data_IF_288355352116
#
_entry.id   IF_288355352116
#
_cell.length_a   1.000
_cell.length_b   1.000
_cell.length_c   1.000
_cell.angle_alpha   90.00
_cell.angle_beta   90.00
_cell.angle_gamma   90.00
#
_symmetry.space_group_name_H-M   'P 1'
#
loop_
_entity.id
_entity.type
_entity.pdbx_description
1 polymer ?
#
# COMPACT_ATOMS: atom_id res chain seq x y z
N UNK A 1 -55.35 -20.64 6.46
CA UNK A 1 -53.91 -19.54 7.06
C UNK A 1 -52.44 -20.27 6.24
N UNK A 2 -51.92 -19.89 5.46
CA UNK A 2 -51.21 -21.05 4.80
C UNK A 2 -49.77 -21.29 6.12
N UNK A 3 -49.65 -22.00 6.78
CA UNK A 3 -48.23 -21.96 7.68
C UNK A 3 -47.15 -22.23 7.10
N UNK A 4 -46.65 -21.20 6.99
CA UNK A 4 -45.35 -21.01 6.56
C UNK A 4 -44.05 -21.77 7.61
N UNK A 5 -43.92 -22.67 7.04
CA UNK A 5 -42.94 -23.62 8.09
C UNK A 5 -41.96 -22.59 8.22
N UNK A 6 -41.41 -22.26 9.30
CA UNK A 6 -40.14 -21.89 10.09
C UNK A 6 -39.65 -23.43 10.25
N UNK A 7 -38.15 -23.38 9.31
CA UNK A 7 -37.17 -24.19 9.86
C UNK A 7 -36.98 -23.55 11.39
N UNK A 8 -37.22 -24.73 12.49
CA UNK A 8 -36.78 -24.37 13.74
C UNK A 8 -35.19 -24.64 13.75
N UNK A 9 -34.98 -23.16 14.00
CA UNK A 9 -33.08 -22.82 14.11
C UNK A 9 -32.93 -24.02 15.44
N UNK A 10 -32.36 -24.84 15.22
CA UNK A 10 -31.68 -25.40 16.03
C UNK A 10 -29.92 -25.98 16.29
N UNK A 11 -29.04 -26.61 17.23
CA UNK A 11 -27.75 -26.57 16.91
C UNK A 11 -27.49 -28.03 16.14
N UNK A 12 -28.23 -28.46 15.26
CA UNK A 12 -28.23 -29.35 13.93
C UNK A 12 -27.55 -28.30 12.99
N UNK A 13 -28.19 -27.03 12.66
CA UNK A 13 -27.87 -26.25 11.48
C UNK A 13 -26.93 -25.55 12.29
N UNK A 14 -26.04 -25.76 12.88
CA UNK A 14 -24.45 -24.82 13.26
C UNK A 14 -23.61 -25.69 12.50
N UNK A 15 -22.57 -25.05 11.69
CA UNK A 15 -21.98 -25.82 10.56
C UNK A 15 -20.20 -24.90 11.30
N UNK A 16 -19.86 -26.17 11.52
CA UNK A 16 -18.18 -25.55 11.85
C UNK A 16 -17.46 -25.86 10.63
N UNK A 17 -16.60 -24.67 10.55
CA UNK A 17 -15.80 -24.78 9.44
C UNK A 17 -14.66 -25.32 9.54
N UNK A 18 -13.51 -26.43 9.56
CA UNK A 18 -12.54 -27.03 9.84
C UNK A 18 -11.28 -26.48 8.83
N UNK A 19 -9.89 -26.24 9.34
CA UNK A 19 -8.74 -25.95 8.95
C UNK A 19 -9.51 -25.13 7.46
N UNK A 20 -8.53 -25.26 6.26
CA UNK A 20 -8.77 -24.61 5.31
C UNK A 20 -10.32 -24.15 4.33
N UNK A 21 -10.92 -25.20 4.68
CA UNK A 21 -12.21 -25.00 4.17
C UNK A 21 -12.64 -23.86 4.74
N UNK A 22 -12.37 -23.00 5.72
CA UNK A 22 -12.91 -22.00 5.98
C UNK A 22 -12.56 -20.96 5.36
N UNK A 23 -11.43 -20.70 5.06
CA UNK A 23 -10.68 -19.85 4.10
C UNK A 23 -11.28 -19.89 2.60
N UNK A 24 -12.16 -20.71 2.11
CA UNK A 24 -11.95 -20.92 0.82
C UNK A 24 -13.79 -20.57 0.63
N UNK A 25 -14.46 -20.59 1.98
CA UNK A 25 -16.01 -20.39 2.15
C UNK A 25 -15.83 -19.16 2.05
N UNK A 26 -15.15 -18.11 2.84
CA UNK A 26 -14.45 -16.40 2.92
C UNK A 26 -12.93 -16.14 2.60
N UNK A 27 -12.86 -16.10 1.59
CA UNK A 27 -11.83 -15.90 1.30
C UNK A 27 -11.34 -14.61 1.09
N UNK A 28 -12.07 -13.67 0.81
CA UNK A 28 -12.33 -11.88 1.15
C UNK A 28 -11.68 -11.42 2.70
N UNK A 29 -12.15 -12.73 3.51
CA UNK A 29 -11.48 -12.20 5.13
C UNK A 29 -9.91 -12.74 5.43
N UNK A 30 -9.34 -13.22 4.60
CA UNK A 30 -7.84 -13.41 4.66
C UNK A 30 -7.02 -12.76 3.39
N UNK A 31 -7.55 -12.42 2.27
CA UNK A 31 -6.83 -11.65 1.22
C UNK A 31 -7.58 -10.82 0.50
N UNK A 32 -8.63 -10.26 1.02
CA UNK A 32 -8.88 -8.87 0.87
C UNK A 32 -10.23 -8.54 0.14
N UNK A 33 -10.28 -9.12 -1.06
CA UNK A 33 -10.88 -9.35 -2.18
C UNK A 33 -10.78 -10.33 -3.47
N UNK A 34 -11.54 -10.87 -3.99
CA UNK A 34 -11.79 -12.08 -5.00
C UNK A 34 -11.40 -11.37 -6.39
N UNK A 35 -11.29 -10.42 -6.57
CA UNK A 35 -10.81 -9.65 -7.81
C UNK A 35 -9.29 -9.97 -8.18
N UNK A 36 -8.60 -8.76 -8.65
CA UNK A 36 -7.27 -8.01 -9.33
C UNK A 36 -6.82 -8.31 -8.22
N UNK A 37 -6.66 -7.58 -7.21
CA UNK A 37 -6.32 -7.34 -5.71
C UNK A 37 -5.77 -8.20 -4.97
N UNK A 38 -6.95 -8.94 -4.64
CA UNK A 38 -6.45 -10.16 -4.10
C UNK A 38 -5.98 -11.37 -4.88
N UNK A 39 -6.10 -11.31 -5.73
CA UNK A 39 -5.19 -12.48 -6.97
C UNK A 39 -3.33 -11.82 -6.75
N UNK A 40 -3.41 -10.77 -7.10
CA UNK A 40 -1.70 -10.04 -7.06
C UNK A 40 -1.57 -10.13 -5.79
N UNK A 41 -2.67 -10.67 -4.48
CA UNK A 41 -2.14 -10.71 -3.05
C UNK A 41 -1.30 -11.83 -2.92
N UNK A 42 -2.30 -13.09 -3.35
CA UNK A 42 -1.51 -14.23 -3.01
C UNK A 42 -0.36 -14.57 -3.68
N UNK A 43 0.32 -13.58 -4.74
CA UNK A 43 1.64 -13.73 -4.91
C UNK A 43 2.55 -13.11 -3.86
N UNK A 44 1.83 -11.99 -3.03
CA UNK A 44 2.98 -10.77 -2.02
C UNK A 44 3.01 -11.98 -0.67
N UNK A 45 1.82 -12.36 -1.01
CA UNK A 45 2.04 -13.73 0.75
C UNK A 45 3.40 -14.33 0.53
N UNK A 46 3.36 -15.33 -0.81
CA UNK A 46 4.35 -15.94 -1.05
C UNK A 46 5.99 -15.39 -1.38
N UNK A 47 5.81 -14.18 -1.70
CA UNK A 47 7.12 -13.35 -2.17
C UNK A 47 7.50 -12.96 -0.62
N UNK A 48 6.50 -12.34 0.20
CA UNK A 48 6.77 -12.11 1.49
C UNK A 48 7.23 -12.85 2.74
N UNK A 49 7.42 -14.00 2.24
CA UNK A 49 8.27 -15.00 3.37
C UNK A 49 9.48 -14.83 2.11
N UNK A 50 9.85 -15.10 0.89
CA UNK A 50 11.25 -15.05 0.23
C UNK A 50 11.97 -13.82 0.87
N UNK A 51 11.14 -12.79 1.39
CA UNK A 51 11.93 -11.39 1.71
C UNK A 51 12.43 -11.71 3.24
N UNK A 52 11.30 -12.17 4.00
CA UNK A 52 11.47 -12.56 5.29
C UNK A 52 13.12 -13.29 5.44
N UNK A 53 13.40 -13.73 4.66
CA UNK A 53 14.46 -14.93 4.95
C UNK A 53 15.69 -13.76 4.74
N UNK A 54 15.68 -13.32 3.11
CA UNK A 54 16.41 -11.65 3.32
C UNK A 54 16.61 -10.81 3.98
N UNK A 55 15.53 -10.37 4.53
CA UNK A 55 15.99 -9.98 5.98
C UNK A 55 16.38 -10.45 7.03
N UNK A 56 16.61 -11.73 7.18
CA UNK A 56 17.29 -12.72 8.22
C UNK A 56 18.57 -13.18 7.45
N UNK A 57 19.37 -12.11 6.58
CA UNK A 57 20.16 -12.49 5.83
C UNK A 57 20.71 -13.98 5.06
N UNK A 58 20.00 -14.41 5.02
CA UNK A 58 19.22 -15.79 4.33
C UNK A 58 19.29 -15.71 2.67
N UNK A 59 19.39 -14.65 2.12
CA UNK A 59 18.10 -15.00 0.82
C UNK A 59 18.87 -13.51 0.05
N UNK A 60 19.18 -13.46 -1.02
CA UNK A 60 19.88 -12.40 -1.79
C UNK A 60 19.35 -12.70 -3.44
N UNK A 61 18.30 -13.54 -3.65
CA UNK A 61 17.80 -13.39 -5.13
C UNK A 61 16.38 -14.23 -5.17
N UNK A 62 15.13 -13.36 -5.61
CA UNK A 62 13.99 -13.84 -5.62
C UNK A 62 13.52 -14.04 -7.37
N UNK A 63 12.83 -14.99 -8.13
CA UNK A 63 12.53 -15.03 -8.83
C UNK A 63 11.41 -15.07 -8.74
N UNK A 64 9.93 -14.39 -9.28
CA UNK A 64 8.89 -14.71 -10.15
C UNK A 64 8.47 -14.81 -11.26
N UNK A 65 7.96 -15.87 -11.70
CA UNK A 65 7.31 -16.02 -13.08
C UNK A 65 6.10 -16.24 -13.43
N UNK A 66 5.59 -15.47 -14.04
CA UNK A 66 3.81 -15.94 -14.81
C UNK A 66 3.96 -17.42 -15.69
N UNK A 67 3.46 -18.22 -15.99
CA UNK A 67 3.12 -19.15 -16.30
C UNK A 67 1.94 -18.75 -17.73
N UNK A 68 2.40 -19.27 -18.58
CA UNK A 68 1.07 -19.63 -20.06
C UNK A 68 0.20 -20.13 -19.60
N UNK A 69 0.13 -21.02 -18.38
CA UNK A 69 -0.79 -21.70 -18.07
C UNK A 69 -2.02 -20.90 -16.81
N UNK A 70 -1.46 -19.72 -17.02
CA UNK A 70 -1.91 -18.80 -15.80
C UNK A 70 -1.59 -19.60 -13.98
N UNK A 71 -0.81 -20.04 -13.98
CA UNK A 71 -0.03 -20.51 -12.75
C UNK A 71 1.32 -19.62 -12.27
N UNK A 72 1.82 -19.40 -11.26
CA UNK A 72 2.87 -18.14 -11.19
C UNK A 72 3.83 -19.18 -10.28
N UNK A 73 5.11 -18.72 -10.48
CA UNK A 73 6.13 -20.11 -9.64
C UNK A 73 6.76 -18.58 -8.99
N UNK A 74 6.95 -18.47 -7.43
CA UNK A 74 8.24 -18.46 -6.58
C UNK A 74 9.15 -19.00 -6.37
N UNK A 75 10.70 -18.15 -6.31
CA UNK A 75 11.58 -19.24 -6.23
C UNK A 75 12.55 -18.07 -5.39
N UNK A 76 12.86 -18.54 -4.22
CA UNK A 76 13.84 -17.68 -3.58
C UNK A 76 14.89 -18.82 -3.42
N UNK A 77 16.54 -18.22 -2.54
CA UNK A 77 17.75 -19.16 -2.42
C UNK A 77 17.73 -19.10 -0.92
N UNK A 78 17.06 -19.23 -0.05
CA UNK A 78 16.69 -19.03 1.55
C UNK A 78 17.21 -20.41 2.11
N UNK A 79 17.19 -20.06 3.49
CA UNK A 79 17.40 -21.49 4.02
C UNK A 79 16.59 -23.10 3.57
N UNK A 80 15.26 -22.67 3.32
CA UNK A 80 14.33 -23.46 2.55
C UNK A 80 13.18 -23.88 3.49
N UNK A 81 11.98 -24.20 3.52
CA UNK A 81 11.00 -24.29 4.59
C UNK A 81 11.79 -25.67 5.30
N UNK A 82 11.36 -25.95 6.24
CA UNK A 82 11.72 -27.07 7.18
C UNK A 82 11.23 -28.34 6.97
N UNK A 83 11.73 -29.26 6.72
CA UNK A 83 11.12 -30.78 6.09
C UNK A 83 11.65 -31.42 6.99
N UNK A 84 11.94 -31.51 8.32
CA UNK A 84 11.84 -32.21 9.24
C UNK A 84 10.34 -32.71 10.06
N UNK A 85 9.77 -33.66 10.82
CA UNK A 85 9.05 -34.33 11.57
C UNK A 85 8.63 -33.30 12.46
N UNK A 86 7.38 -32.24 12.60
CA UNK A 86 7.38 -32.05 13.70
C UNK A 86 7.17 -32.87 14.94
N UNK A 87 7.72 -32.24 16.30
CA UNK A 87 7.69 -33.57 17.45
C UNK A 87 6.00 -33.87 17.29
N UNK A 88 5.21 -32.14 17.76
CA UNK A 88 3.55 -32.53 17.94
C UNK A 88 2.84 -33.27 16.86
N UNK A 89 2.65 -32.68 15.68
CA UNK A 89 2.10 -32.99 14.75
C UNK A 89 2.24 -34.48 13.93
N UNK A 90 3.52 -34.63 14.01
CA UNK A 90 3.76 -36.29 13.34
C UNK A 90 3.76 -35.82 11.66
N UNK A 91 3.94 -34.60 11.13
CA UNK A 91 4.03 -34.47 9.64
C UNK A 91 5.45 -33.45 9.65
N UNK A 92 5.74 -33.82 8.38
CA UNK A 92 6.48 -32.76 8.10
C UNK A 92 6.68 -30.98 8.18
N UNK A 93 7.65 -30.72 8.55
CA UNK A 93 7.32 -28.71 8.58
C UNK A 93 6.76 -28.38 7.30
N UNK A 94 7.02 -28.82 6.14
CA UNK A 94 6.44 -28.04 4.84
C UNK A 94 4.79 -28.32 4.64
N UNK A 95 4.27 -29.87 5.44
CA UNK A 95 2.95 -29.97 5.11
C UNK A 95 2.22 -29.05 6.15
N UNK A 96 2.97 -28.98 7.22
CA UNK A 96 2.43 -28.19 8.25
C UNK A 96 1.90 -26.76 7.86
N UNK A 97 2.69 -26.14 7.77
CA UNK A 97 2.90 -24.62 7.42
C UNK A 97 1.89 -24.63 6.23
N UNK A 98 2.07 -25.41 5.26
CA UNK A 98 1.08 -25.61 3.98
C UNK A 98 -0.48 -25.88 4.26
N UNK A 99 -0.90 -26.80 5.58
CA UNK A 99 -2.14 -27.36 5.51
C UNK A 99 -2.87 -26.79 6.57
N UNK A 100 -1.96 -25.79 7.65
CA UNK A 100 -2.44 -24.97 9.12
C UNK A 100 -2.41 -23.96 9.04
N UNK A 101 -3.88 -23.38 9.45
CA UNK A 101 -3.45 -22.06 9.83
C UNK A 101 -2.75 -21.60 10.84
N UNK A 102 -2.10 -20.53 11.50
CA UNK A 102 -1.18 -20.38 12.09
C UNK A 102 -0.38 -21.21 12.42
N UNK A 103 0.38 -21.72 11.43
CA UNK A 103 1.43 -22.31 11.56
C UNK A 103 3.22 -21.86 10.76
N UNK A 104 3.69 -21.54 12.10
CA UNK A 104 4.80 -21.02 10.94
C UNK A 104 5.89 -20.64 12.25
N UNK A 105 7.21 -20.43 12.02
CA UNK A 105 8.36 -19.86 13.03
C UNK A 105 8.82 -18.53 13.09
N UNK A 106 7.33 -17.67 12.91
CA UNK A 106 7.21 -16.17 13.14
C UNK A 106 6.48 -15.94 14.16
N UNK A 107 6.29 -16.82 14.81
CA UNK A 107 5.65 -16.39 16.55
C UNK A 107 6.45 -16.70 17.41
N UNK A 108 7.83 -16.78 17.10
CA UNK A 108 8.91 -17.04 18.41
C UNK A 108 9.79 -15.95 18.15
N UNK A 109 10.33 -15.59 19.17
CA UNK A 109 11.61 -14.97 18.91
C UNK A 109 12.92 -15.30 18.23
N UNK A 110 13.15 -16.65 17.63
CA UNK A 110 14.18 -17.48 17.86
C UNK A 110 14.28 -17.48 16.04
N UNK A 111 13.45 -17.64 15.37
CA UNK A 111 13.84 -18.13 13.58
C UNK A 111 13.85 -16.38 12.75
N UNK A 112 13.10 -15.77 13.40
CA UNK A 112 12.82 -13.83 12.33
C UNK A 112 13.06 -12.95 13.77
N UNK A 113 13.71 -12.19 13.73
CA UNK A 113 13.91 -10.97 14.62
C UNK A 113 12.78 -9.91 14.21
N UNK A 114 12.75 -9.69 12.91
CA UNK A 114 11.52 -9.07 12.44
C UNK A 114 10.97 -9.67 11.18
N UNK A 115 9.79 -9.67 11.23
CA UNK A 115 8.98 -10.64 9.63
C UNK A 115 7.95 -9.57 9.25
N UNK A 116 7.57 -9.57 8.02
CA UNK A 116 6.30 -8.84 7.71
C UNK A 116 5.24 -10.09 7.74
N UNK A 117 5.53 -11.32 7.49
CA UNK A 117 4.22 -12.39 8.11
C UNK A 117 3.98 -12.59 9.65
N UNK A 118 3.16 -12.26 9.98
CA UNK A 118 3.09 -12.08 11.38
C UNK A 118 2.26 -13.24 11.55
N UNK A 119 0.90 -13.64 10.89
CA UNK A 119 0.17 -13.94 11.61
C UNK A 119 0.21 -15.80 10.99
N UNK A 120 1.20 -16.20 10.14
CA UNK A 120 1.14 -17.28 9.93
C UNK A 120 0.26 -18.09 8.86
N UNK A 121 -0.55 -17.34 8.30
CA UNK A 121 -1.53 -17.74 7.21
C UNK A 121 -1.30 -17.77 5.82
N UNK A 122 -0.44 -16.99 5.49
CA UNK A 122 -0.42 -16.42 4.34
C UNK A 122 0.07 -17.48 3.16
N UNK A 123 0.73 -18.35 3.25
CA UNK A 123 1.34 -19.38 2.43
C UNK A 123 0.16 -20.48 2.37
N UNK A 124 -0.74 -21.00 3.50
CA UNK A 124 -1.70 -22.11 3.37
C UNK A 124 -2.69 -21.16 2.85
N UNK A 125 -3.35 -19.96 2.87
CA UNK A 125 -4.05 -19.52 2.33
C UNK A 125 -3.66 -18.98 0.97
N UNK A 126 -2.79 -19.17 0.40
CA UNK A 126 -2.82 -19.58 -0.54
C UNK A 126 -2.52 -20.75 -1.94
N UNK A 127 -2.53 -21.46 -0.70
CA UNK A 127 -2.82 -23.02 -0.94
C UNK A 127 -3.86 -23.74 -1.18
N UNK A 128 -4.71 -23.30 -0.04
CA UNK A 128 -6.56 -23.22 0.19
C UNK A 128 -7.19 -22.55 -1.26
N UNK A 129 -6.78 -21.39 -1.50
CA UNK A 129 -7.49 -20.85 -2.90
C UNK A 129 -6.53 -21.40 -4.02
N UNK A 130 -5.62 -22.13 -4.16
CA UNK A 130 -5.29 -22.56 -5.39
C UNK A 130 -6.22 -23.91 -5.87
N UNK A 131 -5.85 -23.75 -7.15
CA UNK A 131 -6.40 -25.06 -7.74
C UNK A 131 -5.72 -26.22 -7.56
N UNK A 132 -4.29 -25.93 -7.76
CA UNK A 132 -3.08 -26.87 -7.46
C UNK A 132 -1.75 -26.14 -6.75
N UNK A 133 -1.15 -26.71 -5.90
CA UNK A 133 -0.12 -25.73 -5.24
C UNK A 133 1.37 -26.64 -5.16
N UNK A 134 2.01 -26.51 -5.72
CA UNK A 134 3.51 -27.50 -5.21
C UNK A 134 4.89 -26.76 -4.72
N UNK A 135 5.37 -27.86 -4.41
CA UNK A 135 6.64 -26.91 -3.17
C UNK A 135 7.70 -27.90 -3.52
N UNK A 136 8.89 -26.91 -3.76
CA UNK A 136 10.01 -27.98 -3.42
C UNK A 136 10.84 -27.31 -2.48
N UNK A 137 11.62 -27.96 -2.14
CA UNK A 137 12.90 -27.10 -1.23
C UNK A 137 14.49 -27.96 -1.27
N UNK A 138 14.89 -26.96 -1.41
CA UNK A 138 16.47 -27.56 -1.06
C UNK A 138 17.19 -26.86 0.19
N UNK A 139 17.35 -27.97 1.17
CA UNK A 139 17.66 -28.01 1.60
C UNK A 139 18.82 -29.30 2.60
N UNK A 140 20.30 -29.10 3.35
CA UNK A 140 20.88 -30.11 3.88
C UNK A 140 21.15 -31.07 2.82
N UNK A 141 21.61 -30.22 1.28
CA UNK A 141 22.16 -30.95 0.43
C UNK A 141 20.81 -32.31 -0.30
N UNK A 142 19.77 -31.92 -0.04
CA UNK A 142 18.87 -33.02 -0.36
C UNK A 142 17.04 -32.09 -1.77
N UNK A 143 16.86 -32.57 -1.88
CA UNK A 143 15.66 -31.76 -2.71
C UNK A 143 14.39 -32.97 -2.65
N UNK A 144 13.86 -31.81 -2.03
CA UNK A 144 12.00 -32.26 -1.30
C UNK A 144 11.25 -31.77 -2.26
N UNK A 145 10.11 -32.67 -2.13
CA UNK A 145 8.99 -32.30 -3.13
C UNK A 145 7.50 -32.75 -2.43
N UNK A 146 6.65 -31.57 -2.53
CA UNK A 146 5.07 -31.96 -2.12
C UNK A 146 4.13 -31.30 -2.99
N UNK A 147 2.97 -31.68 -3.28
CA UNK A 147 1.88 -31.27 -4.33
C UNK A 147 0.76 -30.96 -3.40
N UNK A 148 -0.17 -30.55 -3.55
CA UNK A 148 -1.55 -30.46 -3.11
C UNK A 148 -2.44 -29.66 -3.90
N UNK A 149 -4.02 -29.79 -3.38
CA UNK A 149 -4.98 -29.98 -4.44
C UNK A 149 -6.41 -29.07 -3.47
N UNK A 150 -6.35 -27.86 -3.28
CA UNK A 150 -7.28 -26.97 -3.32
C UNK A 150 -7.09 -27.24 -1.57
N UNK A 151 -5.89 -26.96 -1.30
CA UNK A 151 -5.31 -27.00 0.33
C UNK A 151 -5.05 -27.90 0.78
N UNK A 152 -5.36 -29.19 0.23
CA UNK A 152 -5.32 -30.73 0.63
C UNK A 152 -3.99 -31.34 0.30
N UNK A 153 -3.36 -31.73 0.57
CA UNK A 153 -1.73 -32.69 0.53
C UNK A 153 -2.25 -33.91 -0.58
N UNK A 154 -1.91 -33.74 -1.29
CA UNK A 154 -2.14 -35.21 -2.34
C UNK A 154 -1.53 -36.57 -1.90
N UNK A 155 -0.61 -36.06 -1.41
CA UNK A 155 0.19 -37.28 -0.59
C UNK A 155 1.61 -36.99 0.01
N UNK A 156 2.15 -37.84 0.61
CA UNK A 156 3.19 -37.52 1.81
C UNK A 156 4.32 -36.70 0.88
N UNK A 157 5.46 -35.66 1.76
CA UNK A 157 6.30 -35.05 1.24
C UNK A 157 7.05 -36.35 0.60
N UNK A 158 8.04 -36.18 -0.53
CA UNK A 158 8.82 -36.89 -1.47
C UNK A 158 10.35 -36.64 -1.02
N UNK A 159 11.48 -37.58 -0.84
CA UNK A 159 12.37 -36.68 -1.27
C UNK A 159 12.71 -37.49 -2.62
N UNK A 160 13.30 -36.14 -3.48
CA UNK A 160 13.49 -36.14 -5.17
C UNK A 160 15.19 -36.91 -5.37
N UNK A 161 15.75 -37.04 -4.18
CA UNK A 161 17.42 -36.72 -4.47
C UNK A 161 17.88 -36.10 -3.80
N UNK A 162 19.33 -35.95 -4.41
CA UNK A 162 20.59 -34.89 -4.00
C UNK A 162 20.32 -33.34 -4.89
N UNK A 163 20.61 -32.84 -3.86
CA UNK A 163 20.65 -31.23 -4.34
C UNK A 163 22.04 -30.55 -4.99
N UNK A 164 22.15 -29.87 -6.16
CA UNK A 164 23.30 -29.16 -6.50
C UNK A 164 23.69 -28.83 -5.29
N UNK A 165 25.25 -28.67 -5.21
CA UNK A 165 26.09 -28.40 -4.43
C UNK A 165 25.60 -27.13 -3.95
N UNK A 166 25.76 -26.44 -2.93
CA UNK A 166 25.29 -25.54 -2.49
C UNK A 166 24.10 -24.77 -2.71
N UNK A 167 23.30 -25.69 -2.98
CA UNK A 167 22.25 -25.17 -3.40
C UNK A 167 21.18 -25.07 -2.08
N UNK A 168 20.23 -24.34 -1.84
CA UNK A 168 19.28 -24.09 -0.98
C UNK A 168 18.19 -23.01 -1.43
N UNK A 169 17.27 -23.37 -0.97
CA UNK A 169 15.74 -22.84 -0.89
C UNK A 169 14.58 -22.88 -0.82
N UNK A 170 13.98 -22.35 -1.68
CA UNK A 170 11.92 -22.71 -1.73
C UNK A 170 11.94 -22.25 -3.25
N UNK A 171 11.02 -23.51 -3.86
CA UNK A 171 9.92 -22.95 -4.84
C UNK A 171 9.07 -23.11 -4.56
N UNK A 172 8.03 -22.32 -4.72
CA UNK A 172 6.39 -22.76 -4.85
C UNK A 172 5.94 -22.30 -5.88
N UNK A 173 5.03 -23.07 -6.49
CA UNK A 173 3.95 -22.98 -7.92
C UNK A 173 2.34 -23.26 -7.51
N UNK A 174 1.75 -22.26 -7.85
CA UNK A 174 0.59 -22.70 -7.23
C UNK A 174 -0.02 -21.78 -8.81
N UNK A 175 -1.19 -22.29 -9.33
CA UNK A 175 -2.29 -21.68 -9.63
C UNK A 175 -4.02 -21.62 -9.07
N UNK A 176 -4.17 -20.10 -9.13
CA UNK A 176 -5.33 -19.54 -8.32
C UNK A 176 -6.91 -20.47 -8.83
N UNK A 177 -7.55 -20.96 -8.22
CA UNK A 177 -8.64 -21.42 -8.48
C UNK A 177 -9.74 -21.04 -9.20
N UNK A 178 -10.37 -21.01 -9.81
CA UNK A 178 -11.33 -20.41 -11.04
C UNK A 178 -12.44 -20.30 -10.57
N UNK A 179 -12.49 -21.26 -9.33
CA UNK A 179 -13.97 -21.04 -8.91
C UNK A 179 -14.20 -20.10 -7.85
N UNK A 180 -13.32 -19.45 -7.17
CA UNK A 180 -12.76 -18.16 -6.25
C UNK A 180 -12.96 -17.05 -7.10
N UNK A 181 -11.54 -17.00 -7.61
CA UNK A 181 -11.43 -15.33 -8.60
C UNK A 181 -12.18 -14.98 -9.58
N UNK A 182 -12.55 -13.87 -9.59
CA UNK A 182 -13.34 -13.51 -11.27
C UNK A 182 -12.26 -12.93 -12.16
N UNK A 183 -11.37 -12.97 -11.84
CA UNK A 183 -9.79 -12.61 -12.86
C UNK A 183 -9.08 -13.37 -12.36
N UNK A 184 -8.51 -13.89 -14.02
CA UNK A 184 -8.10 -14.68 -14.21
C UNK A 184 -6.19 -14.97 -14.68
N UNK A 185 -5.95 -13.58 -14.87
CA UNK A 185 -5.05 -13.29 -15.19
C UNK A 185 -4.23 -12.41 -14.68
N UNK A 186 -2.62 -12.73 -13.55
CA UNK A 186 -2.10 -11.65 -13.51
C UNK A 186 -1.57 -10.33 -14.30
N UNK A 187 -1.47 -9.30 -14.08
CA UNK A 187 -1.09 -8.06 -14.21
C UNK A 187 0.30 -7.95 -14.07
N UNK A 188 1.43 -8.40 -15.09
CA UNK A 188 2.60 -8.11 -14.93
C UNK A 188 3.02 -6.63 -14.47
N UNK A 189 2.52 -5.28 -15.04
CA UNK A 189 3.14 -4.36 -14.67
C UNK A 189 3.23 -3.49 -13.20
N UNK A 190 1.39 -4.71 -12.40
CA UNK A 190 1.15 -4.16 -11.24
C UNK A 190 3.23 -5.17 -10.16
N UNK A 191 2.73 -6.47 -10.89
CA UNK A 191 3.38 -7.33 -10.20
C UNK A 191 4.99 -6.44 -10.20
N UNK A 192 5.50 -6.11 -11.33
CA UNK A 192 6.71 -5.59 -11.91
C UNK A 192 7.19 -4.26 -10.93
N UNK A 193 6.37 -3.74 -10.38
CA UNK A 193 6.35 -2.35 -9.35
C UNK A 193 6.25 -2.51 -8.31
N UNK A 194 5.58 -3.77 -7.48
CA UNK A 194 5.84 -4.01 -6.40
C UNK A 194 7.16 -4.88 -6.47
N UNK A 195 7.73 -5.99 -7.24
CA UNK A 195 9.23 -6.35 -7.15
C UNK A 195 10.20 -5.44 -6.99
N UNK A 196 9.97 -4.35 -7.57
CA UNK A 196 11.06 -3.18 -7.48
C UNK A 196 10.86 -2.77 -6.70
N UNK A 197 10.04 -1.96 -5.97
CA UNK A 197 9.95 -1.59 -4.79
C UNK A 197 10.31 -2.52 -3.53
N UNK A 198 10.73 -3.99 -3.56
CA UNK A 198 10.96 -5.06 -2.49
C UNK A 198 12.45 -4.93 -3.08
N UNK A 199 12.79 -4.39 -4.04
CA UNK A 199 14.40 -4.52 -4.33
C UNK A 199 15.43 -3.13 -4.10
N UNK A 200 14.09 -2.03 -3.59
CA UNK A 200 14.94 -0.75 -3.32
C UNK A 200 14.83 -0.79 -1.48
N UNK A 201 13.61 -1.20 -1.28
CA UNK A 201 13.55 -1.37 0.87
C UNK A 201 14.38 -2.35 1.15
N UNK A 202 15.48 -3.61 0.09
CA UNK A 202 15.93 -4.82 0.97
C UNK A 202 17.40 -3.93 -0.34
N UNK A 203 18.35 -3.82 -0.09
CA UNK A 203 19.69 -3.35 -0.58
C UNK A 203 20.53 -4.87 -0.70
N UNK A 204 20.97 -4.93 -1.86
CA UNK A 204 21.83 -6.21 -2.37
C UNK A 204 20.66 -7.30 -2.74
N UNK A 205 19.20 -7.36 -2.36
CA UNK A 205 18.55 -8.17 -2.76
C UNK A 205 17.93 -8.00 -4.42
N UNK A 206 18.61 -9.00 -4.97
CA UNK A 206 18.28 -9.28 -6.62
C UNK A 206 17.05 -9.83 -6.55
N UNK A 207 15.89 -9.00 -6.92
CA UNK A 207 14.85 -9.24 -7.86
C UNK A 207 14.35 -9.91 -9.33
N UNK A 208 14.13 -10.53 -9.57
CA UNK A 208 13.87 -11.22 -11.06
C UNK A 208 12.10 -11.07 -11.30
N UNK A 209 11.25 -10.42 -12.26
CA UNK A 209 10.08 -10.93 -12.78
C UNK A 209 10.12 -11.14 -14.22
N UNK A 210 9.62 -12.34 -14.62
CA UNK A 210 9.34 -12.96 -15.47
C UNK A 210 8.26 -13.40 -16.41
N UNK A 211 7.54 -12.91 -17.51
CA UNK A 211 6.03 -13.38 -17.94
C UNK A 211 6.48 -13.97 -19.23
N UNK A 212 6.37 -15.45 -19.00
CA UNK A 212 6.59 -16.33 -20.04
C UNK A 212 5.53 -16.30 -21.20
N UNK A 213 4.40 -15.50 -21.14
CA UNK A 213 3.04 -15.23 -21.59
C UNK A 213 3.55 -14.27 -22.64
N UNK A 214 3.94 -13.08 -22.57
CA UNK A 214 4.78 -11.76 -23.29
C UNK A 214 6.46 -12.02 -23.56
N UNK A 215 6.88 -12.72 -22.85
CA UNK A 215 8.75 -12.81 -23.02
C UNK A 215 8.94 -11.56 -22.41
N UNK A 216 8.34 -10.84 -21.66
CA UNK A 216 8.68 -9.84 -20.91
C UNK A 216 9.65 -10.36 -19.39
N UNK A 217 11.06 -9.68 -19.20
CA UNK A 217 11.94 -9.66 -18.00
C UNK A 217 12.17 -8.39 -17.56
N UNK A 218 12.28 -8.49 -16.35
CA UNK A 218 12.70 -7.34 -15.79
C UNK A 218 14.02 -7.85 -14.61
N UNK A 219 14.89 -7.29 -14.01
CA UNK A 219 15.75 -7.57 -13.12
C UNK A 219 15.99 -6.26 -12.34
N UNK A 220 15.72 -6.06 -10.95
CA UNK A 220 15.79 -4.95 -10.17
C UNK A 220 17.19 -5.42 -9.21
N UNK A 221 18.10 -4.65 -8.97
CA UNK A 221 19.06 -4.94 -7.70
C UNK A 221 19.56 -3.05 -7.45
N UNK A 222 19.53 -3.08 -6.47
CA UNK A 222 19.38 -1.48 -5.80
C UNK A 222 20.32 -1.27 -4.45
N UNK A 223 21.70 -0.92 -4.37
CA UNK A 223 22.77 -0.89 -3.49
C UNK A 223 22.04 0.35 -2.50
N UNK A 224 21.80 1.50 -3.19
CA UNK A 224 21.77 2.74 -2.65
C UNK A 224 20.12 2.94 -1.89
N UNK A 225 19.52 1.95 -2.22
CA UNK A 225 18.00 1.41 -1.34
C UNK A 225 17.18 2.58 -1.29
N UNK A 226 16.38 3.04 -0.15
CA UNK A 226 15.47 3.55 -0.37
C UNK A 226 15.96 5.03 -1.08
N UNK A 227 16.87 5.56 -1.12
CA UNK A 227 17.24 7.03 -1.30
C UNK A 227 17.75 6.85 -2.89
N UNK A 228 17.79 5.63 -3.77
CA UNK A 228 17.82 5.29 -4.68
C UNK A 228 16.24 5.24 -5.09
N UNK A 229 15.21 4.95 -4.52
CA UNK A 229 13.85 4.93 -4.40
C UNK A 229 13.26 6.09 -4.64
N UNK A 230 13.60 7.15 -3.45
CA UNK A 230 13.22 8.37 -3.74
C UNK A 230 13.87 9.51 -5.10
N UNK A 231 15.16 8.88 -5.63
CA UNK A 231 15.65 9.12 -7.12
C UNK A 231 14.71 8.86 -7.94
N UNK A 232 14.19 7.70 -7.95
CA UNK A 232 13.20 6.87 -8.87
C UNK A 232 11.72 7.25 -9.01
N UNK A 233 11.51 7.64 -7.94
CA UNK A 233 10.00 8.06 -7.92
C UNK A 233 10.10 9.77 -8.27
N UNK A 234 11.40 10.72 -8.27
CA UNK A 234 11.66 12.20 -8.88
C UNK A 234 11.85 12.12 -10.40
N UNK A 235 11.67 10.91 -10.62
CA UNK A 235 12.62 10.84 -12.20
C UNK A 235 11.73 11.75 -13.29
N UNK A 236 10.48 12.16 -13.60
CA UNK A 236 9.57 13.11 -14.03
C UNK A 236 9.01 14.67 -12.82
N UNK A 237 10.03 15.02 -12.22
CA UNK A 237 9.74 15.48 -11.41
C UNK A 237 11.16 16.41 -11.03
N UNK A 238 11.36 17.84 -11.06
CA UNK A 238 12.31 18.85 -10.90
C UNK A 238 12.54 18.64 -9.22
N UNK A 239 14.00 18.40 -9.01
CA UNK A 239 14.25 18.17 -7.28
C UNK A 239 14.79 19.57 -6.99
N UNK A 240 14.03 20.33 -5.28
CA UNK A 240 15.01 21.64 -5.24
C UNK A 240 16.36 21.24 -4.48
N UNK A 241 16.61 20.36 -4.31
CA UNK A 241 17.92 20.28 -3.89
C UNK A 241 18.74 18.52 -4.31
N UNK A 242 19.94 18.71 -4.71
CA UNK A 242 20.18 17.58 -5.29
C UNK A 242 20.18 15.80 -5.17
N UNK A 243 20.22 16.17 -3.22
CA UNK A 243 20.27 14.56 -3.09
C UNK A 243 19.36 14.83 -1.75
N UNK A 244 18.70 13.45 -1.90
CA UNK A 244 17.93 12.89 -1.01
C UNK A 244 18.47 13.46 0.53
N UNK A 245 17.09 13.78 1.28
CA UNK A 245 17.95 13.51 2.57
C UNK A 245 17.22 12.26 3.52
N UNK A 246 18.68 11.76 3.67
CA UNK A 246 18.55 10.30 4.08
C UNK A 246 18.45 10.04 5.85
N UNK A 247 17.93 9.34 6.36
CA UNK A 247 17.44 9.53 8.31
C UNK A 247 17.90 7.64 7.84
N UNK A 248 18.66 7.19 8.94
CA UNK A 248 18.82 5.84 9.94
C UNK A 248 18.46 6.23 11.26
N UNK A 249 18.13 5.10 11.74
CA UNK A 249 18.66 5.37 13.09
C UNK A 249 18.15 3.75 13.32
N UNK A 250 19.01 3.07 14.52
CA UNK A 250 18.60 1.66 15.01
C UNK A 250 18.72 1.79 16.50
N UNK A 251 17.83 1.25 17.11
CA UNK A 251 17.75 1.34 18.59
C UNK A 251 16.30 0.67 19.24
N UNK A 252 16.54 -0.53 18.88
CA UNK A 252 15.23 -1.44 19.14
C UNK A 252 14.37 -1.47 17.70
N UNK A 253 13.49 -0.61 17.40
CA UNK A 253 13.13 -0.79 15.87
C UNK A 253 14.24 -0.01 15.43
N UNK A 254 14.04 0.23 13.81
CA UNK A 254 15.05 0.97 12.66
C UNK A 254 13.67 1.11 12.46
N UNK A 255 14.32 3.11 12.19
CA UNK A 255 13.57 3.64 11.48
C UNK A 255 14.64 4.26 10.14
N UNK A 256 13.73 3.88 8.69
CA UNK A 256 14.66 4.25 7.84
C UNK A 256 14.19 5.34 6.84
N UNK A 257 14.11 6.46 6.92
CA UNK A 257 13.66 7.34 5.62
C UNK A 257 14.34 8.30 5.04
N UNK A 258 14.01 8.24 3.74
CA UNK A 258 14.59 9.43 2.19
C UNK A 258 13.52 10.23 2.32
N UNK A 259 14.34 11.23 1.88
CA UNK A 259 13.37 12.35 1.03
C UNK A 259 13.58 13.79 0.53
N UNK A 260 13.15 14.16 -0.67
CA UNK A 260 13.72 14.99 -1.72
C UNK A 260 12.42 16.11 -1.42
N UNK A 261 12.64 17.37 -1.56
CA UNK A 261 11.58 18.17 -1.82
C UNK A 261 11.79 18.47 -3.58
N UNK A 262 10.56 18.58 -3.90
CA UNK A 262 10.39 19.31 -5.68
C UNK A 262 9.51 20.51 -6.13
N UNK A 263 9.75 21.07 -7.02
CA UNK A 263 8.85 22.09 -7.46
C UNK A 263 7.64 21.41 -7.49
N UNK A 264 6.95 20.44 -7.59
CA UNK A 264 5.62 19.87 -7.53
C UNK A 264 4.86 20.18 -6.60
N UNK A 265 3.43 20.10 -6.38
CA UNK A 265 2.24 20.71 -4.94
C UNK A 265 1.71 19.78 -4.70
N UNK A 266 1.93 18.79 -5.05
CA UNK A 266 1.32 16.80 -4.31
C UNK A 266 2.59 16.42 -3.65
N UNK A 267 2.07 15.96 -2.12
CA UNK A 267 2.73 15.49 -1.63
C UNK A 267 2.67 13.75 -1.82
N UNK A 268 4.12 13.04 -1.63
CA UNK A 268 4.42 11.64 -1.73
C UNK A 268 5.01 11.18 -1.02
N UNK A 269 4.27 10.45 -0.22
CA UNK A 269 4.89 9.70 0.97
C UNK A 269 4.39 8.59 0.97
N UNK A 270 5.47 7.26 0.62
CA UNK A 270 5.35 6.09 0.64
C UNK A 270 5.61 5.75 1.97
N UNK A 271 4.83 4.67 2.97
CA UNK A 271 5.38 3.98 4.31
C UNK A 271 5.43 2.69 4.22
N UNK A 272 6.21 1.96 4.60
CA UNK A 272 6.48 0.42 4.86
C UNK A 272 6.58 0.27 6.47
N UNK A 273 6.52 -0.64 6.94
CA UNK A 273 6.58 -1.58 7.73
C UNK A 273 7.06 -3.04 7.54
N UNK A 274 8.01 -3.56 7.78
CA UNK A 274 8.81 -4.86 7.30
C UNK A 274 8.46 -5.19 6.23
N UNK A 275 8.51 -4.34 5.16
CA UNK A 275 8.62 -4.28 4.08
C UNK A 275 7.64 -4.06 3.11
N UNK A 276 6.22 -4.00 3.60
CA UNK A 276 4.71 -3.99 3.51
C UNK A 276 4.34 -2.63 3.40
N UNK A 277 3.75 -1.95 2.37
CA UNK A 277 3.06 -1.03 2.36
C UNK A 277 1.99 -0.89 3.18
N UNK A 278 2.06 0.41 3.74
CA UNK A 278 0.84 0.88 4.66
C UNK A 278 0.30 1.75 3.71
N UNK A 279 -0.65 1.91 2.75
CA UNK A 279 -1.28 2.79 1.94
C UNK A 279 -2.33 3.91 2.61
N UNK A 280 -2.74 3.05 3.87
CA UNK A 280 -3.85 4.09 4.93
C UNK A 280 -2.66 4.45 5.29
N UNK A 281 -1.54 4.32 5.44
CA UNK A 281 -0.17 5.30 6.81
C UNK A 281 -0.32 4.44 8.10
N UNK A 282 -0.97 4.77 9.14
CA UNK A 282 -0.79 5.07 10.86
C UNK A 282 -0.09 5.45 11.93
N UNK A 283 0.73 5.37 12.87
CA UNK A 283 1.10 5.94 13.55
C UNK A 283 2.55 6.80 13.21
N UNK A 284 3.58 5.80 13.15
CA UNK A 284 4.64 6.04 11.94
C UNK A 284 4.38 7.11 11.09
N UNK A 285 3.79 7.71 9.94
CA UNK A 285 3.34 8.26 9.40
C UNK A 285 2.51 9.51 9.63
N UNK A 286 2.20 9.25 10.80
CA UNK A 286 1.62 10.70 11.95
C UNK A 286 3.11 11.10 12.80
N UNK A 287 3.08 10.39 13.14
CA UNK A 287 4.75 10.84 13.66
C UNK A 287 5.66 11.63 12.73
N UNK A 288 5.91 11.24 11.36
CA UNK A 288 6.98 11.31 10.28
C UNK A 288 6.45 12.92 10.02
N UNK A 289 5.07 13.04 9.55
CA UNK A 289 4.52 14.35 9.39
C UNK A 289 4.83 15.63 10.47
N UNK A 290 4.24 14.82 12.10
CA UNK A 290 4.46 15.48 13.40
C UNK A 290 5.87 16.70 13.47
N UNK A 291 6.74 15.72 12.93
CA UNK A 291 8.56 15.71 13.97
C UNK A 291 8.78 16.82 11.74
N UNK A 292 8.57 15.87 10.85
CA UNK A 292 8.74 17.20 9.78
C UNK A 292 8.11 18.51 9.81
N UNK A 293 7.32 18.64 10.46
CA UNK A 293 6.04 20.11 10.16
C UNK A 293 6.60 21.12 12.05
N UNK A 294 7.78 20.03 12.44
CA UNK A 294 8.14 20.84 14.20
C UNK A 294 9.56 21.16 13.22
N UNK A 295 10.45 20.28 12.77
CA UNK A 295 11.51 20.53 12.42
C UNK A 295 12.29 22.09 11.43
N UNK A 296 11.07 21.68 10.63
CA UNK A 296 11.16 22.66 9.62
C UNK A 296 10.33 24.04 10.23
N UNK A 297 9.90 23.90 10.81
CA UNK A 297 9.03 25.50 11.46
C UNK A 297 9.51 26.18 12.60
N UNK A 298 10.42 25.12 13.58
CA UNK A 298 11.30 25.83 14.40
C UNK A 298 12.88 26.13 13.70
N UNK A 299 13.26 25.71 12.63
CA UNK A 299 14.65 26.01 12.08
C UNK A 299 14.21 27.62 11.72
N UNK A 300 13.19 27.55 11.09
CA UNK A 300 12.70 29.02 9.50
C UNK A 300 12.06 30.20 11.14
N UNK A 301 11.72 29.41 12.66
CA UNK A 301 11.81 30.69 13.62
C UNK A 301 12.95 31.26 13.57
N UNK A 302 13.86 29.95 14.27
CA UNK A 302 15.04 30.36 14.99
C UNK A 302 16.24 31.32 13.98
N UNK A 303 16.25 30.91 12.66
CA UNK A 303 16.75 31.70 11.70
C UNK A 303 16.33 32.90 11.25
N UNK A 304 15.42 33.36 11.26
CA UNK A 304 14.40 34.89 11.09
C UNK A 304 13.97 34.57 9.78
N UNK A 305 13.53 33.51 9.32
CA UNK A 305 12.80 33.09 8.26
C UNK A 305 11.76 33.75 8.01
N UNK A 306 10.64 33.18 8.96
CA UNK A 306 9.73 33.78 9.80
C UNK A 306 9.36 34.64 10.03
N UNK A 307 8.47 35.95 10.07
CA UNK A 307 7.98 37.10 10.42
C UNK A 307 7.44 36.56 11.85
N UNK A 308 7.14 37.36 12.57
CA UNK A 308 6.13 37.13 14.18
C UNK A 308 4.71 37.27 13.45
N UNK A 309 4.28 36.32 14.03
CA UNK A 309 2.68 35.77 13.24
C UNK A 309 2.12 34.81 12.55
N UNK A 310 3.19 34.75 11.78
CA UNK A 310 3.34 33.49 10.30
C UNK A 310 3.51 32.17 10.99
N UNK A 311 2.61 31.03 10.75
CA UNK A 311 2.30 29.63 10.98
C UNK A 311 2.58 28.94 9.84
N UNK A 312 3.89 28.04 9.66
CA UNK A 312 3.88 26.85 8.57
C UNK A 312 2.95 25.69 9.07
N UNK A 313 1.41 25.74 8.00
CA UNK A 313 0.96 24.33 8.41
C UNK A 313 1.67 23.03 8.03
N UNK A 314 1.75 22.24 8.53
CA UNK A 314 1.86 20.45 8.28
C UNK A 314 2.06 20.40 6.67
N UNK A 315 0.95 21.11 5.99
CA UNK A 315 0.07 20.85 4.68
C UNK A 315 1.23 21.73 4.26
N UNK A 316 1.70 23.24 4.37
CA UNK A 316 2.25 24.30 3.61
C UNK A 316 3.98 23.45 4.03
N UNK A 317 4.10 23.22 4.67
CA UNK A 317 5.45 22.05 4.90
C UNK A 317 5.71 20.68 4.11
N UNK A 318 4.61 19.86 3.64
CA UNK A 318 4.90 18.90 2.85
C UNK A 318 4.62 19.00 1.55
N UNK A 319 4.52 20.68 0.91
CA UNK A 319 3.88 20.87 -0.79
C UNK A 319 5.26 20.11 -1.28
N UNK A 320 4.98 19.58 -2.17
CA UNK A 320 5.91 18.81 -3.00
C UNK A 320 6.98 18.25 -2.85
N UNK A 321 6.32 17.45 -1.44
CA UNK A 321 7.50 16.06 -0.66
C UNK A 321 7.53 15.22 -1.72
N UNK A 322 8.47 14.55 -1.40
CA UNK A 322 8.64 12.93 -2.30
C UNK A 322 9.19 12.13 -0.71
N UNK A 323 8.75 11.26 -0.08
CA UNK A 323 9.55 10.41 0.66
C UNK A 323 8.87 9.24 0.55
N UNK A 324 10.03 8.31 1.37
CA UNK A 324 9.72 6.98 1.35
C UNK A 324 10.09 6.72 3.11
N UNK A 325 9.34 6.18 3.76
CA UNK A 325 9.80 5.82 5.23
C UNK A 325 9.50 4.35 5.08
N UNK A 326 10.53 3.48 5.82
CA UNK A 326 10.66 1.98 6.08
C UNK A 326 10.34 1.46 7.67
N UNK A 327 10.49 1.07 7.93
CA UNK A 327 10.25 0.42 9.69
C UNK A 327 10.70 -0.42 9.59
N UNK A 328 11.21 -1.63 10.39
CA UNK A 328 11.77 -2.44 11.08
C UNK A 328 11.42 -2.84 12.11
N UNK A 329 10.12 -2.87 12.44
CA UNK A 329 9.92 -3.42 13.90
C UNK A 329 9.29 -5.27 14.70
N UNK A 330 9.52 -5.22 15.38
CA UNK A 330 9.09 -7.07 16.16
C UNK A 330 8.14 -7.33 16.34
N UNK A 331 7.19 -6.42 16.96
CA UNK A 331 6.07 -6.75 17.14
C UNK A 331 4.63 -5.55 16.31
N UNK A 332 4.58 -6.04 14.68
CA UNK A 332 3.64 -4.45 14.17
C UNK A 332 2.37 -5.35 14.29
N UNK A 333 1.66 -4.47 14.65
CA UNK A 333 0.22 -4.84 14.74
C UNK A 333 -0.97 -3.37 14.05
N UNK A 334 -1.49 -4.43 13.44
CA UNK A 334 -2.33 -3.90 11.67
C UNK A 334 -3.85 -3.68 12.37
N UNK A 335 -4.22 -2.60 11.30
CA UNK A 335 -5.57 -2.95 12.06
C UNK A 335 -6.62 -3.83 11.14
N UNK A 336 -5.79 -4.52 10.33
CA UNK A 336 -6.43 -5.58 9.63
C UNK A 336 -5.89 -6.73 9.02
N UNK A 337 -5.81 -7.44 8.05
CA UNK A 337 -5.17 -8.60 7.48
C UNK A 337 -4.29 -8.49 6.31
N UNK A 338 -5.14 -6.86 5.29
CA UNK A 338 -4.43 -6.71 4.66
C UNK A 338 -3.33 -5.69 4.88
N UNK A 339 -2.95 -5.28 6.07
CA UNK A 339 -1.81 -4.59 6.78
C UNK A 339 -2.70 -3.49 6.38
N UNK A 340 -3.52 -2.16 6.03
CA UNK A 340 -2.64 -1.25 5.16
C UNK A 340 -2.21 -0.05 6.15
N UNK A 341 -2.75 -0.68 7.25
CA UNK A 341 -2.41 0.67 8.66
C UNK A 341 -2.32 0.25 9.59
N UNK A 342 -0.88 0.68 10.10
CA UNK A 342 0.34 0.12 11.32
C UNK A 342 -0.78 1.49 12.65
N UNK A 343 -0.96 0.14 13.82
CA UNK A 343 -1.77 0.40 15.06
C UNK A 343 -0.62 1.26 16.26
N UNK A 344 0.24 0.25 16.24
CA UNK A 344 1.38 0.62 17.26
C UNK A 344 1.53 2.29 17.77
N UNK A 345 0.90 2.74 19.18
CA UNK A 345 0.90 3.34 19.69
C UNK A 345 2.09 4.19 19.77
N UNK A 346 2.76 3.31 20.74
CA UNK A 346 4.52 3.77 20.86
C UNK A 346 5.41 4.68 19.92
N UNK A 347 5.01 3.37 18.86
CA UNK A 347 5.58 4.19 17.27
C UNK A 347 5.54 5.44 16.54
N UNK A 348 4.73 5.84 16.98
CA UNK A 348 4.12 7.39 16.78
C UNK A 348 5.75 8.68 17.37
N UNK A 349 6.08 8.49 18.74
CA UNK A 349 6.70 8.58 19.37
C UNK A 349 7.93 8.33 19.09
N UNK A 350 8.76 7.00 18.94
CA UNK A 350 9.76 6.96 18.59
C UNK A 350 9.83 7.48 16.86
N UNK A 351 9.42 7.40 15.88
CA UNK A 351 9.42 8.09 14.48
C UNK A 351 9.76 9.69 15.04
N UNK A 352 8.83 10.07 15.71
CA UNK A 352 8.66 11.63 15.95
C UNK A 352 9.85 12.04 16.11
N UNK A 353 10.32 11.22 17.12
CA UNK A 353 11.71 11.79 17.96
C UNK A 353 13.00 11.74 16.93
N UNK A 354 13.34 10.44 16.58
CA UNK A 354 14.26 10.06 15.34
C UNK A 354 14.06 10.58 14.20
N UNK A 355 12.94 11.24 13.54
CA UNK A 355 12.96 12.05 12.56
C UNK A 355 13.47 14.01 12.75
N UNK A 356 12.46 14.46 13.60
CA UNK A 356 12.94 15.32 14.24
C UNK A 356 14.29 15.98 14.52
N UNK A 357 15.06 14.99 15.69
CA UNK A 357 16.53 15.54 15.54
C UNK A 357 17.66 15.56 14.69
N UNK A 358 17.14 14.05 13.52
CA UNK A 358 18.09 14.11 12.54
C UNK A 358 17.87 14.95 11.53
N UNK A 359 16.33 15.46 11.11
CA UNK A 359 16.37 16.83 10.34
C UNK A 359 16.27 17.90 10.86
N UNK A 360 16.84 17.94 12.09
CA UNK A 360 17.34 19.22 12.42
C UNK A 360 18.84 19.15 12.31
N UNK A 361 19.31 17.89 12.74
CA UNK A 361 20.53 18.13 12.38
C UNK A 361 21.33 18.63 11.29
N UNK A 362 20.48 17.89 10.13
CA UNK A 362 20.52 18.12 8.92
C UNK A 362 20.62 19.40 8.28
N UNK A 363 19.48 20.12 8.94
CA UNK A 363 18.72 21.43 8.09
C UNK A 363 20.29 22.59 8.83
N UNK A 364 20.64 22.48 9.84
CA UNK A 364 21.89 23.35 10.22
C UNK A 364 23.26 23.40 9.43
N UNK A 365 23.43 21.75 9.34
CA UNK A 365 24.53 21.01 8.31
C UNK A 365 24.39 21.84 6.96
N UNK A 366 23.32 21.84 6.22
CA UNK A 366 22.69 21.91 5.23
C UNK A 366 21.88 23.64 4.95
N UNK A 367 22.43 24.42 5.12
CA UNK A 367 21.77 25.68 5.30
C UNK A 367 21.21 26.55 3.75
N UNK A 368 21.69 25.67 2.60
CA UNK A 368 21.13 26.18 1.67
C UNK A 368 20.25 25.42 1.56
N UNK A 369 20.00 23.97 1.54
CA UNK A 369 18.86 22.96 1.15
C UNK A 369 17.94 23.61 2.37
N UNK A 370 17.86 24.00 3.45
CA UNK A 370 16.96 24.32 4.32
C UNK A 370 16.33 25.54 4.27
N UNK A 371 17.02 26.75 3.52
CA UNK A 371 16.35 27.96 2.94
C UNK A 371 15.47 27.67 1.73
N UNK A 372 15.72 26.56 0.28
CA UNK A 372 15.02 26.78 -0.51
C UNK A 372 13.91 25.21 -0.34
N UNK A 373 14.03 24.38 1.15
CA UNK A 373 12.26 23.48 1.68
C UNK A 373 11.42 25.03 2.15
N UNK A 374 12.14 25.48 3.37
CA UNK A 374 11.36 27.00 3.85
C UNK A 374 10.66 28.07 2.82
N UNK A 375 11.57 28.19 2.30
CA UNK A 375 10.96 28.76 0.96
C UNK A 375 9.40 28.57 0.23
N UNK A 376 9.91 27.20 -0.02
CA UNK A 376 9.04 26.64 -1.09
C UNK A 376 7.59 26.49 0.56
N UNK A 377 7.87 26.00 1.42
CA UNK A 377 6.70 26.15 2.28
C UNK A 377 6.09 27.39 2.70
N UNK A 378 6.87 28.60 2.45
CA UNK A 378 6.55 29.87 2.46
C UNK A 378 5.58 30.43 1.08
N UNK A 379 5.88 29.76 0.53
CA UNK A 379 5.22 30.06 -0.73
C UNK A 379 4.07 29.42 -0.97
N UNK A 380 3.71 28.24 -0.39
CA UNK A 380 2.89 27.28 -0.33
C UNK A 380 1.37 27.60 0.97
N UNK A 381 2.30 28.51 1.80
CA UNK A 381 1.71 29.09 3.17
C UNK A 381 0.81 30.32 2.34
N UNK A 382 1.69 31.33 1.54
CA UNK A 382 0.88 32.42 1.13
C UNK A 382 -0.17 31.87 0.04
N UNK A 383 -0.17 31.15 -0.96
CA UNK A 383 -0.94 30.23 -1.81
C UNK A 383 -2.08 30.25 -0.95
N UNK A 384 -2.37 29.35 0.54
CA UNK A 384 -3.32 29.26 1.00
C UNK A 384 -3.62 29.76 1.87
N UNK A 385 -3.43 31.19 2.27
CA UNK A 385 -3.70 32.32 2.88
C UNK A 385 -4.26 33.07 1.66
N UNK A 386 -3.97 33.37 0.83
CA UNK A 386 -4.98 33.73 -0.85
C UNK A 386 -6.05 33.20 -0.85
N UNK A 387 -5.83 31.87 -1.02
CA UNK A 387 -6.98 30.89 -1.20
C UNK A 387 -7.92 31.16 -0.21
N UNK A 388 -7.64 31.43 1.22
CA UNK A 388 -8.50 31.45 2.11
C UNK A 388 -9.45 33.11 2.31
N UNK A 389 -8.44 33.75 1.85
CA UNK A 389 -9.09 34.99 1.94
C UNK A 389 -10.31 35.43 0.35
N UNK A 390 -9.77 34.89 -0.77
CA UNK A 390 -10.94 34.66 -1.54
C UNK A 390 -11.94 33.75 -1.58
N UNK A 391 -11.83 32.58 -0.87
CA UNK A 391 -13.26 32.03 -0.26
C UNK A 391 -13.68 32.96 0.88
N UNK A 392 -13.19 33.24 1.83
CA UNK A 392 -13.98 34.36 2.98
C UNK A 392 -14.75 35.35 2.00
N UNK A 393 -13.92 35.92 1.13
CA UNK A 393 -14.69 37.17 0.35
C UNK A 393 -16.12 36.89 -0.75
N UNK A 394 -15.85 35.78 -1.14
CA UNK A 394 -16.81 34.52 -1.78
C UNK A 394 -18.09 34.56 -0.89
N UNK A 395 -17.56 34.21 0.11
CA UNK A 395 -18.79 33.62 1.26
C UNK A 395 -19.59 34.82 1.63
N UNK A 396 -18.82 35.93 2.00
CA UNK A 396 -19.36 37.13 2.50
C UNK A 396 -20.93 37.62 1.40
N UNK A 397 -20.21 37.53 0.40
CA UNK A 397 -20.71 38.59 -1.16
C UNK A 397 -21.73 36.74 -1.12
N UNK A 398 -21.77 35.65 -1.08
CA UNK A 398 -23.08 34.76 -0.69
C UNK A 398 -23.45 35.11 0.07
N UNK A 399 -23.70 35.54 1.43
CA UNK A 399 -24.57 35.65 2.63
C UNK A 399 -25.36 36.78 2.53
N UNK A 400 -24.71 37.53 1.51
CA UNK A 400 -25.52 39.10 0.81
C UNK A 400 -26.43 38.91 -0.50
N UNK A 401 -25.68 38.00 -1.00
CA UNK A 401 -26.83 37.55 -2.10
C UNK A 401 -27.76 36.36 -1.93
N UNK A 402 -28.82 36.05 -1.46
CA UNK A 402 -30.03 35.10 -1.23
C UNK A 402 -29.49 33.70 -1.70
N UNK A 403 -29.59 32.48 -0.96
CA UNK A 403 -29.00 31.23 -1.23
C UNK A 403 -29.27 30.66 -2.61
N UNK A 404 -28.21 30.51 -3.34
CA UNK A 404 -28.82 29.67 -4.69
C UNK A 404 -27.38 30.06 -5.62
N UNK A 405 -27.08 28.59 -6.29
CA UNK A 405 -25.87 28.89 -7.31
C UNK A 405 -26.25 29.37 -8.75
N UNK A 406 -26.36 30.66 -8.75
CA UNK A 406 -26.55 31.90 -9.76
C UNK A 406 -26.61 30.95 -11.09
N UNK A 407 -27.97 30.26 -11.74
CA UNK A 407 -28.48 30.45 -12.69
C UNK A 407 -28.47 28.88 -13.65
N UNK A 408 -26.89 28.03 -13.49
CA UNK A 408 -26.51 26.86 -14.08
C UNK A 408 -27.08 25.92 -13.90
N UNK A 409 -27.28 25.31 -12.36
CA UNK A 409 -28.04 24.53 -11.59
C UNK A 409 -29.73 23.97 -11.58
N UNK A 410 -30.03 23.08 -12.39
CA UNK A 410 -31.60 22.99 -12.47
C UNK A 410 -32.15 21.88 -11.48
N UNK A 411 -31.99 22.55 -10.16
CA UNK A 411 -32.46 21.62 -8.83
C UNK A 411 -33.63 20.87 -9.36
N UNK A 412 -33.67 19.73 -8.08
CA UNK A 412 -35.34 19.09 -7.93
C UNK A 412 -35.71 19.10 -6.98
N UNK A 413 -37.12 18.74 -6.48
CA UNK A 413 -37.69 19.18 -5.38
C UNK A 413 -37.55 18.46 -4.02
N UNK A 414 -37.51 17.62 -4.07
CA UNK A 414 -36.53 16.54 -2.61
C UNK A 414 -35.40 17.32 -2.20
N UNK A 415 -35.79 16.90 -0.89
CA UNK A 415 -34.77 17.41 -0.46
C UNK A 415 -33.82 16.56 0.92
N UNK A 416 -34.15 15.37 0.46
CA UNK A 416 -33.22 14.13 1.18
C UNK A 416 -32.14 13.72 0.17
N UNK A 417 -30.92 13.52 0.96
CA UNK A 417 -30.01 13.46 -0.62
C UNK A 417 -29.48 12.17 -0.30
N UNK A 418 -30.57 10.65 0.47
CA UNK A 418 -30.35 9.23 -0.16
C UNK A 418 -31.68 8.92 -1.24
N UNK A 419 -32.19 10.21 -1.41
CA UNK A 419 -33.02 10.19 -2.50
C UNK A 419 -33.17 10.73 -4.14
N UNK A 420 -31.87 11.50 -4.10
CA UNK A 420 -31.72 12.14 -4.72
C UNK A 420 -30.35 12.04 -5.74
N UNK A 421 -30.53 12.43 -7.07
CA UNK A 421 -29.71 12.59 -7.84
C UNK A 421 -28.76 13.82 -8.83
N UNK A 422 -27.62 14.11 -8.84
CA UNK A 422 -26.77 14.80 -9.26
C UNK A 422 -26.44 14.67 -10.73
N UNK A 423 -26.64 14.77 -11.55
CA UNK A 423 -26.31 14.64 -13.08
C UNK A 423 -25.44 15.78 -13.70
N UNK A 424 -24.12 15.46 -14.01
CA UNK A 424 -22.95 16.56 -14.35
C UNK A 424 -23.32 16.10 -16.11
N UNK A 425 -23.48 16.78 -16.97
CA UNK A 425 -23.22 17.33 -18.21
C UNK A 425 -22.66 18.27 -18.89
N UNK A 426 -22.25 17.69 -20.22
CA UNK A 426 -20.93 18.77 -21.01
C UNK A 426 -21.65 19.84 -21.64
N UNK A 427 -22.24 20.67 -21.31
CA UNK A 427 -22.86 21.90 -22.48
C UNK A 427 -23.97 22.27 -21.43
N UNK A 428 -24.27 24.14 -22.20
CA UNK A 428 -25.92 23.77 -22.20
C UNK A 428 -26.49 23.13 -22.56
N UNK A 429 -26.30 22.12 -24.08
CA UNK A 429 -27.28 22.27 -24.95
C UNK A 429 -27.66 20.57 -24.45
N UNK A 430 -26.61 19.69 -23.97
CA UNK A 430 -26.84 18.51 -23.09
C UNK A 430 -27.94 18.34 -21.73
N UNK A 431 -27.14 19.79 -21.51
CA UNK A 431 -27.65 20.80 -19.98
C UNK A 431 -29.82 20.86 -20.63
N UNK A 432 -29.93 21.35 -21.52
CA UNK A 432 -31.32 21.39 -21.92
C UNK A 432 -32.03 19.98 -22.56
N UNK A 433 -31.55 19.06 -22.79
CA UNK A 433 -31.88 18.05 -23.31
C UNK A 433 -32.11 17.02 -22.00
N UNK A 434 -31.10 16.84 -21.03
CA UNK A 434 -31.10 16.55 -19.54
C UNK A 434 -32.40 16.85 -19.00
N UNK A 435 -32.75 18.34 -18.79
CA UNK A 435 -33.13 18.74 -17.77
C UNK A 435 -35.02 18.79 -18.79
N UNK A 436 -35.48 18.51 -20.12
CA UNK A 436 -35.83 18.49 -20.21
C UNK A 436 -36.54 16.50 -20.12
N UNK A 437 -35.72 15.68 -19.76
CA UNK A 437 -36.17 14.50 -19.59
C UNK A 437 -36.17 13.86 -18.21
N UNK A 438 -35.34 14.84 -17.28
CA UNK A 438 -35.55 14.01 -16.36
C UNK A 438 -36.69 14.06 -15.57
N UNK A 439 -36.69 13.30 -14.48
CA UNK A 439 -37.48 13.09 -13.32
C UNK A 439 -37.40 14.38 -12.16
N UNK A 440 -37.99 15.65 -12.40
CA UNK A 440 -38.15 16.81 -11.72
C UNK A 440 -38.11 16.87 -10.30
N UNK A 441 -38.83 15.46 -9.84
CA UNK A 441 -38.49 15.05 -8.20
C UNK A 441 -37.35 14.95 -7.54
N UNK A 442 -36.45 14.07 -8.31
CA UNK A 442 -35.32 13.53 -7.37
C UNK A 442 -34.05 14.23 -7.74
N UNK A 443 -34.30 14.67 -9.82
CA UNK A 443 -32.84 14.60 -10.40
C UNK A 443 -32.61 16.05 -10.43
N UNK A 444 -30.84 16.58 -10.15
CA UNK A 444 -30.58 17.82 -10.45
C UNK A 444 -29.59 17.98 -11.54
N UNK A 445 -29.40 18.74 -12.44
CA UNK A 445 -28.94 18.72 -13.76
C UNK A 445 -27.97 19.84 -13.57
N UNK A 446 -27.17 20.02 -13.32
CA UNK A 446 -25.69 20.37 -13.66
C UNK A 446 -24.49 20.63 -14.73
N UNK A 447 -24.78 21.82 -15.46
CA UNK A 447 -24.30 21.75 -16.69
C UNK A 447 -22.95 22.45 -16.84
N UNK A 448 -21.52 22.02 -17.26
CA UNK A 448 -20.76 22.48 -17.17
C UNK A 448 -20.11 22.72 -18.49
N UNK A 449 -19.12 23.53 -18.58
CA UNK A 449 -18.84 24.63 -19.76
C UNK A 449 -17.12 24.16 -20.24
N UNK A 450 -17.06 23.97 -21.13
CA UNK A 450 -15.32 23.15 -21.97
C UNK A 450 -14.62 22.14 -20.91
N UNK A 451 -13.17 22.01 -21.33
CA UNK A 451 -12.54 21.25 -20.90
C UNK A 451 -12.25 21.76 -19.33
N UNK A 452 -12.57 20.98 -18.60
CA UNK A 452 -12.15 21.04 -16.82
C UNK A 452 -11.03 20.82 -16.79
N UNK A 453 -10.00 22.15 -15.89
CA UNK A 453 -9.12 21.96 -15.40
C UNK A 453 -8.43 20.79 -15.34
N UNK A 454 -7.11 20.33 -15.53
CA UNK A 454 -6.13 18.96 -15.41
C UNK A 454 -5.88 19.53 -13.74
N UNK A 455 -6.76 19.19 -12.81
CA UNK A 455 -6.13 19.32 -11.63
C UNK A 455 -5.15 18.36 -10.98
N UNK A 456 -4.45 17.58 -11.71
CA UNK A 456 -3.49 16.36 -11.54
C UNK A 456 -1.89 17.78 -11.62
N UNK A 457 -2.01 18.62 -12.24
CA UNK A 457 -1.16 19.91 -13.03
C UNK A 457 -1.07 21.24 -12.12
N UNK A 458 -2.11 21.39 -11.41
CA UNK A 458 -2.72 22.58 -11.05
C UNK A 458 -2.48 22.86 -9.53
N UNK A 459 -2.19 24.13 -9.41
CA UNK A 459 -2.54 24.49 -7.64
C UNK A 459 -3.60 24.76 -7.31
N UNK A 460 -4.01 24.61 -5.78
CA UNK A 460 -5.25 24.59 -5.47
C UNK A 460 -5.65 25.68 -5.32
N UNK A 461 -5.23 27.05 -5.47
CA UNK A 461 -5.58 28.36 -5.38
C UNK A 461 -6.33 28.64 -6.82
N UNK A 462 -5.33 27.53 -7.70
CA UNK A 462 -6.33 27.86 -9.14
C UNK A 462 -7.35 26.75 -9.93
N UNK A 463 -7.34 25.41 -8.77
CA UNK A 463 -8.58 24.73 -8.61
C UNK A 463 -9.74 25.83 -7.99
N UNK A 464 -9.42 25.80 -7.49
CA UNK A 464 -10.62 27.01 -6.13
C UNK A 464 -11.32 28.14 -7.19
N UNK A 465 -10.35 28.77 -8.09
CA UNK A 465 -10.69 30.22 -8.41
C UNK A 465 -11.34 29.54 -9.96
N UNK A 466 -11.19 28.26 -10.63
CA UNK A 466 -11.85 27.94 -11.49
C UNK A 466 -13.26 27.73 -11.10
N UNK A 467 -14.44 28.02 -12.27
CA UNK A 467 -15.91 28.59 -12.06
C UNK A 467 -16.50 27.39 -11.99
N UNK A 468 -16.19 26.40 -12.92
CA UNK A 468 -16.40 25.22 -12.76
C UNK A 468 -16.69 24.22 -11.75
N UNK A 469 -15.35 23.91 -11.36
CA UNK A 469 -14.76 22.75 -10.28
C UNK A 469 -15.59 24.16 -8.88
N UNK A 470 -15.69 25.08 -8.87
CA UNK A 470 -16.32 25.86 -7.83
C UNK A 470 -17.72 25.65 -7.56
N UNK A 471 -18.44 25.22 -9.07
CA UNK A 471 -19.41 24.99 -8.79
C UNK A 471 -20.49 23.92 -8.67
N UNK A 472 -19.17 22.49 -8.80
CA UNK A 472 -19.22 20.83 -8.62
C UNK A 472 -19.12 21.08 -6.57
N UNK A 473 -18.63 21.75 -6.32
CA UNK A 473 -18.14 21.95 -4.64
C UNK A 473 -18.54 22.70 -4.30
N UNK A 474 -19.85 23.58 -4.64
CA UNK A 474 -20.83 24.35 -4.11
C UNK A 474 -22.21 23.44 -4.51
#
# INVERSE_FOLDING_TARGET
>A
MADNGAEKYTSRQLQVLEGLEAVRKRPAMYIGSTDAHGLHHMVYEVVDNAIDEAMAGYCDFIEVTLHRDGSVTVRDNGRGIPVDIHPEYKIPGLELVMTRLHAGGKFGKGAYKVSGGLHGVGVSVVNALSEYLEVEVWREGKRYYQSYRRGVAEGPMKLLGEAPPNKTGTRVTFKPDREIFQVHSFDYDTLATRMREIAFLNRGLKVVIKDERTGQEEEFFYEGGIVEFVKWLNRTRTPLHPEPIYIYYEGGEIVEAAMQFTTDYRENIYTFVNNIPTPEGGTHLSGFRAALTRAVSEYARAHGLIKNGQNLHGEDVREGLTAVLSLKITEPQFDGQTKTRLGNWEIKGIVEGVIYEKLKEHLEENPAVAEKIIGKALDAMRAREAARRARELTRRKSLLEGGGLPGKLADCSERDPAKTELFIVEGDSAGGSAKQGRDRRTQAILPLKGKILNVEKARFDKILSNKEIRTIIT
#
